data_IF_383948211134
#
_entry.id   IF_383948211134
#
_cell.length_a   1.000
_cell.length_b   1.000
_cell.length_c   1.000
_cell.angle_alpha   90.00
_cell.angle_beta   90.00
_cell.angle_gamma   90.00
#
_symmetry.space_group_name_H-M   'P 1'
#
loop_
_entity.id
_entity.type
_entity.pdbx_description
1 polymer ?
#
# COMPACT_ATOMS: atom_id res chain seq x y z
N UNK A 1 -18.26 -44.20 -19.59
CA UNK A 1 -18.41 -42.74 -19.77
C UNK A 1 -17.67 -42.48 -18.10
N UNK A 2 -16.62 -41.99 -18.44
CA UNK A 2 -15.94 -41.91 -17.30
C UNK A 2 -15.64 -40.08 -16.57
N UNK A 3 -16.56 -40.27 -15.92
CA UNK A 3 -16.18 -38.39 -15.33
C UNK A 3 -14.61 -38.03 -14.84
N UNK A 4 -14.34 -37.46 -15.04
CA UNK A 4 -13.57 -36.62 -14.50
C UNK A 4 -13.72 -35.78 -13.69
N UNK A 5 -13.35 -35.58 -12.38
CA UNK A 5 -13.28 -35.20 -11.24
C UNK A 5 -12.07 -33.51 -11.50
N UNK A 6 -12.73 -32.65 -11.81
CA UNK A 6 -12.37 -31.15 -11.61
C UNK A 6 -11.53 -31.24 -10.62
N UNK A 7 -10.58 -31.33 -9.78
CA UNK A 7 -10.03 -30.86 -8.70
C UNK A 7 -8.84 -29.43 -8.70
N UNK A 8 -10.28 -28.17 -8.65
CA UNK A 8 -9.87 -27.12 -8.40
C UNK A 8 -9.23 -26.69 -7.13
N UNK A 9 -7.66 -26.34 -7.45
CA UNK A 9 -7.16 -26.01 -6.39
C UNK A 9 -7.60 -24.51 -6.02
N UNK A 10 -7.71 -23.90 -5.16
CA UNK A 10 -8.20 -22.69 -4.25
C UNK A 10 -7.15 -21.92 -4.94
N UNK A 11 -6.95 -21.19 -5.53
CA UNK A 11 -6.27 -19.65 -4.74
C UNK A 11 -6.10 -19.61 -3.58
N UNK A 12 -4.41 -19.58 -3.23
CA UNK A 12 -3.88 -19.09 -2.09
C UNK A 12 -4.04 -17.39 -2.59
N UNK A 13 -4.81 -16.38 -1.37
CA UNK A 13 -4.59 -15.35 -1.01
C UNK A 13 -3.73 -15.06 -0.09
N UNK A 14 -2.33 -13.96 0.02
CA UNK A 14 -1.38 -13.73 0.81
C UNK A 14 -2.30 -13.49 2.35
N UNK A 15 -1.80 -14.30 3.18
CA UNK A 15 -2.32 -14.67 4.68
C UNK A 15 -2.11 -13.27 5.32
N UNK A 16 -3.34 -12.68 5.89
CA UNK A 16 -3.39 -11.36 6.96
C UNK A 16 -2.20 -11.85 7.93
N UNK A 17 -0.99 -10.88 7.39
CA UNK A 17 0.15 -10.51 8.13
C UNK A 17 1.30 -10.89 7.51
N UNK A 18 1.52 -11.35 6.21
CA UNK A 18 2.69 -11.10 5.10
C UNK A 18 2.62 -9.23 5.20
N UNK A 19 3.97 -9.09 4.59
CA UNK A 19 4.68 -7.74 4.49
C UNK A 19 4.52 -6.93 3.19
N UNK A 20 4.37 -5.93 3.13
CA UNK A 20 3.69 -5.03 2.09
C UNK A 20 4.59 -6.13 0.73
N UNK A 21 4.26 -6.62 -0.34
CA UNK A 21 4.98 -6.64 -1.57
C UNK A 21 5.06 -5.64 -2.66
N UNK A 22 5.10 -4.98 -3.59
CA UNK A 22 5.05 -4.71 -4.63
C UNK A 22 5.33 -4.82 -6.03
N UNK A 23 4.57 -5.38 -6.93
CA UNK A 23 5.19 -6.11 -7.88
C UNK A 23 4.67 -5.89 -9.23
N UNK A 24 5.13 -5.18 -10.21
CA UNK A 24 4.60 -5.21 -11.69
C UNK A 24 4.10 -6.30 -12.50
N UNK A 25 2.54 -5.72 -12.55
CA UNK A 25 1.74 -7.02 -13.33
C UNK A 25 1.41 -6.21 -14.12
N UNK A 26 1.34 -6.91 -15.67
CA UNK A 26 0.50 -7.14 -16.75
C UNK A 26 -0.41 -7.78 -16.77
N UNK A 27 -1.44 -7.36 -17.50
CA UNK A 27 -3.63 -8.13 -17.59
C UNK A 27 -3.20 -9.18 -18.37
N UNK A 28 -3.45 -10.28 -17.97
CA UNK A 28 -4.00 -11.41 -18.53
C UNK A 28 -5.34 -11.82 -19.24
N UNK A 29 -5.84 -10.55 -19.29
CA UNK A 29 -7.22 -10.39 -19.30
C UNK A 29 -7.53 -11.25 -20.67
N UNK A 30 -8.11 -11.79 -21.51
CA UNK A 30 -8.98 -12.26 -22.71
C UNK A 30 -9.09 -11.08 -23.65
N UNK A 31 -8.55 -10.83 -24.71
CA UNK A 31 -8.81 -9.94 -25.76
C UNK A 31 -8.21 -8.08 -25.46
N UNK A 32 -7.24 -8.38 -24.24
CA UNK A 32 -6.22 -7.04 -24.10
C UNK A 32 -5.43 -7.20 -25.21
N UNK A 33 -4.73 -8.01 -25.51
CA UNK A 33 -3.86 -8.34 -26.68
C UNK A 33 -3.93 -7.44 -27.79
N UNK A 34 -3.24 -6.37 -28.88
CA UNK A 34 -1.66 -6.29 -28.65
C UNK A 34 -1.50 -5.27 -27.54
N UNK A 35 -2.45 -4.43 -26.52
CA UNK A 35 -2.15 -3.57 -25.76
C UNK A 35 -2.78 -3.67 -24.78
N UNK A 36 -1.90 -4.19 -23.65
CA UNK A 36 -2.68 -4.74 -22.39
C UNK A 36 -2.23 -3.29 -21.18
N UNK A 37 -3.16 -3.27 -20.31
CA UNK A 37 -3.30 -2.81 -19.10
C UNK A 37 -1.70 -3.09 -18.21
N UNK A 38 -0.94 -2.28 -17.80
CA UNK A 38 -0.17 -2.87 -16.73
C UNK A 38 0.02 -2.08 -15.65
N UNK A 39 0.38 -2.39 -14.31
CA UNK A 39 -0.17 -1.64 -12.83
C UNK A 39 1.10 -2.42 -11.85
N UNK A 40 0.72 -1.81 -10.79
CA UNK A 40 1.60 -2.23 -9.32
C UNK A 40 0.63 -2.47 -8.75
N UNK A 41 1.15 -4.01 -8.47
CA UNK A 41 0.21 -4.96 -7.32
C UNK A 41 0.77 -4.57 -6.02
N UNK A 42 -0.01 -4.10 -4.78
CA UNK A 42 0.76 -3.65 -3.57
C UNK A 42 0.18 -4.36 -2.30
N UNK A 43 0.34 -5.25 -2.54
CA UNK A 43 -0.57 -6.52 -0.87
C UNK A 43 0.30 -6.40 0.16
N UNK A 44 -0.88 -6.78 1.39
CA UNK A 44 -0.34 -6.71 2.69
C UNK A 44 0.06 -6.01 3.44
N UNK A 45 0.94 -5.94 4.69
CA UNK A 45 0.42 -5.14 6.12
C UNK A 45 2.18 -4.17 5.60
N UNK A 46 1.77 -2.78 5.73
CA UNK A 46 2.43 -1.58 5.46
C UNK A 46 3.53 -1.44 6.78
N UNK A 47 4.58 -1.79 6.71
CA UNK A 47 5.47 -1.95 7.59
C UNK A 47 6.25 -0.95 7.14
N UNK A 48 7.57 -0.56 8.09
CA UNK A 48 8.51 0.52 8.09
C UNK A 48 9.97 0.55 6.99
N UNK A 49 9.87 -0.77 6.36
CA UNK A 49 10.44 -0.91 4.80
C UNK A 49 9.60 -0.76 4.22
N UNK A 50 8.57 -0.81 3.65
CA UNK A 50 7.35 -0.81 2.46
C UNK A 50 8.03 0.47 1.97
N UNK A 51 7.69 1.83 1.99
CA UNK A 51 8.64 2.91 1.84
C UNK A 51 9.83 2.88 0.66
N UNK A 52 10.47 2.40 1.24
CA UNK A 52 11.78 1.72 0.65
C UNK A 52 11.51 0.75 -0.35
N UNK A 53 10.84 -0.74 -0.19
CA UNK A 53 10.46 -1.55 -1.24
C UNK A 53 10.08 -0.46 -2.52
N UNK A 54 8.36 0.10 -2.13
CA UNK A 54 8.22 1.09 -3.18
C UNK A 54 9.12 1.61 -3.64
N UNK A 55 9.61 2.87 -2.79
CA UNK A 55 10.87 3.46 -3.71
C UNK A 55 11.58 2.63 -4.43
N UNK A 56 12.21 1.55 -4.22
CA UNK A 56 12.82 0.82 -5.27
C UNK A 56 12.42 0.84 -6.74
N UNK A 57 10.99 -0.14 -6.23
CA UNK A 57 10.13 -0.30 -7.57
C UNK A 57 9.48 1.05 -8.53
N UNK A 58 9.31 2.01 -7.91
CA UNK A 58 9.24 3.05 -8.47
C UNK A 58 10.43 3.85 -8.92
N UNK A 59 11.88 3.12 -9.08
CA UNK A 59 12.93 3.39 -9.45
C UNK A 59 12.76 2.67 -11.02
N UNK A 60 12.74 1.40 -10.67
CA UNK A 60 12.72 0.34 -11.32
C UNK A 60 11.90 0.83 -12.70
N UNK A 61 10.90 1.31 -12.71
CA UNK A 61 10.20 1.83 -13.63
C UNK A 61 10.27 3.27 -14.39
N UNK A 62 11.23 4.03 -13.93
CA UNK A 62 11.61 5.33 -14.26
C UNK A 62 10.53 5.63 -14.34
N UNK A 63 9.77 6.64 -15.49
CA UNK A 63 9.05 7.58 -15.35
C UNK A 63 7.54 6.71 -15.82
N UNK A 64 7.34 5.69 -15.64
CA UNK A 64 6.25 5.12 -16.27
C UNK A 64 5.14 5.39 -14.98
N UNK A 65 4.02 5.68 -15.08
CA UNK A 65 2.71 6.02 -14.73
C UNK A 65 2.01 5.10 -14.49
N UNK A 66 2.51 4.03 -13.64
CA UNK A 66 1.61 3.05 -13.73
C UNK A 66 0.23 3.12 -12.35
N UNK A 67 -0.73 2.63 -12.73
CA UNK A 67 -1.88 2.64 -11.77
C UNK A 67 -1.45 1.73 -10.13
N UNK A 68 -1.67 1.52 -9.01
CA UNK A 68 -1.69 0.49 -8.04
C UNK A 68 -3.13 0.40 -7.03
N UNK A 69 -3.01 -1.16 -7.59
CA UNK A 69 -3.98 -2.15 -7.08
C UNK A 69 -4.08 -2.83 -5.63
N UNK A 70 -4.42 -1.80 -4.40
CA UNK A 70 -4.47 -2.42 -3.52
C UNK A 70 -5.20 -3.12 -2.87
N UNK A 71 -4.50 -4.12 -1.77
CA UNK A 71 -5.22 -4.90 -1.16
C UNK A 71 -4.62 -5.13 0.02
N UNK A 72 -4.92 -4.15 1.54
CA UNK A 72 -4.09 -4.42 2.76
C UNK A 72 -4.76 -4.12 4.31
N UNK A 73 -5.05 -4.78 5.12
CA UNK A 73 -5.31 -4.39 6.19
C UNK A 73 -4.48 -3.09 7.21
N UNK A 74 -3.74 -2.45 6.34
CA UNK A 74 -3.11 -1.32 6.94
C UNK A 74 -1.96 -1.74 7.73
N UNK A 75 -1.02 -1.18 8.75
CA UNK A 75 -0.12 -0.79 9.69
C UNK A 75 0.46 0.30 10.31
N UNK A 76 2.05 0.17 9.59
CA UNK A 76 2.49 1.49 9.99
C UNK A 76 2.06 2.57 9.53
N UNK A 77 1.42 3.86 10.02
CA UNK A 77 1.02 4.83 10.07
C UNK A 77 1.78 5.91 9.22
N UNK A 78 2.64 6.18 9.37
CA UNK A 78 4.12 7.25 9.10
C UNK A 78 4.68 6.34 7.63
N UNK A 79 4.67 4.89 7.57
CA UNK A 79 4.85 4.26 6.50
C UNK A 79 3.77 4.52 5.49
N UNK A 80 2.68 4.28 5.61
CA UNK A 80 1.47 4.69 4.69
C UNK A 80 1.44 5.62 4.48
N UNK A 81 1.64 7.19 4.90
CA UNK A 81 1.60 8.49 4.81
C UNK A 81 3.08 8.72 3.65
N UNK A 82 4.28 8.26 3.85
CA UNK A 82 5.28 8.00 3.23
C UNK A 82 4.82 7.53 1.83
N UNK A 83 4.48 6.80 1.84
CA UNK A 83 3.99 5.67 0.23
C UNK A 83 2.84 7.12 -0.31
N UNK A 84 2.31 7.58 0.35
CA UNK A 84 1.08 7.99 -0.06
C UNK A 84 1.72 9.60 -0.86
N UNK A 85 2.67 10.17 -0.19
CA UNK A 85 2.89 11.28 -0.92
C UNK A 85 4.07 11.00 -1.76
N UNK A 86 4.78 9.01 -2.07
CA UNK A 86 5.42 9.31 -3.21
C UNK A 86 4.53 9.00 -4.79
N UNK A 87 3.48 8.31 -4.25
CA UNK A 87 1.98 8.47 -4.90
C UNK A 87 1.64 9.61 -5.38
N UNK A 88 1.19 10.74 -4.51
CA UNK A 88 0.98 12.05 -5.39
C UNK A 88 2.15 12.75 -6.04
N UNK A 89 3.19 12.50 -5.70
CA UNK A 89 4.24 13.38 -6.24
C UNK A 89 4.24 12.49 -7.75
N UNK A 90 4.07 11.84 -7.71
CA UNK A 90 4.48 10.67 -9.34
C UNK A 90 2.74 10.93 -10.16
N UNK A 91 1.72 10.95 -9.58
CA UNK A 91 0.47 11.36 -9.88
C UNK A 91 -0.01 9.93 -10.73
N UNK A 92 0.25 9.27 -9.60
CA UNK A 92 -0.47 7.78 -9.96
C UNK A 92 -1.89 7.69 -9.39
N UNK A 93 -2.30 6.95 -9.83
CA UNK A 93 -4.34 6.19 -9.51
C UNK A 93 -4.06 5.27 -9.01
N UNK A 94 -4.80 4.94 -7.69
CA UNK A 94 -4.89 3.94 -6.79
C UNK A 94 -6.41 3.24 -6.73
N UNK A 95 -6.63 2.09 -6.92
CA UNK A 95 -7.67 1.25 -6.83
C UNK A 95 -7.67 0.35 -5.73
N UNK A 96 -8.34 0.18 -4.90
CA UNK A 96 -9.00 -0.62 -3.99
C UNK A 96 -9.49 -2.34 -4.76
N UNK A 97 -8.35 -3.59 -5.18
CA UNK A 97 -8.33 -4.46 -5.13
C UNK A 97 -7.35 -5.58 -5.11
N UNK A 98 -7.52 -6.60 -5.69
CA UNK A 98 -6.74 -7.62 -5.43
C UNK A 98 -6.22 -8.15 -6.94
N UNK A 99 -4.69 -8.29 -7.12
CA UNK A 99 -4.10 -8.88 -8.28
C UNK A 99 -4.11 -10.63 -8.17
N UNK A 100 -4.61 -11.34 -8.95
CA UNK A 100 -4.20 -12.56 -8.90
C UNK A 100 -3.61 -12.62 -10.19
N UNK A 101 -2.15 -13.67 -9.31
CA UNK A 101 -1.06 -14.12 -10.87
C UNK A 101 -1.62 -15.20 -11.46
N UNK A 102 -1.37 -15.31 -12.77
CA UNK A 102 -2.45 -16.32 -13.56
C UNK A 102 -0.92 -17.17 -13.85
N UNK A 103 0.41 -16.44 -14.13
CA UNK A 103 1.15 -17.25 -14.13
C UNK A 103 2.46 -17.80 -13.10
N UNK A 104 3.52 -17.58 -12.68
CA UNK A 104 4.23 -17.77 -11.75
C UNK A 104 3.91 -17.11 -9.89
N UNK A 105 3.51 -18.57 -8.92
CA UNK A 105 3.28 -17.87 -7.63
C UNK A 105 4.35 -17.62 -6.97
N UNK A 106 4.31 -16.84 -5.80
CA UNK A 106 5.75 -16.46 -5.11
C UNK A 106 6.78 -18.10 -4.74
N UNK A 107 5.60 -18.51 -4.24
CA UNK A 107 5.85 -20.23 -3.32
C UNK A 107 6.32 -20.96 -4.51
N UNK A 108 6.46 -20.93 -5.80
CA UNK A 108 6.81 -21.81 -7.12
C UNK A 108 8.60 -21.70 -6.98
N UNK A 109 9.10 -22.76 -7.04
CA UNK A 109 10.94 -22.78 -6.89
C UNK A 109 11.23 -22.67 -7.96
N UNK A 110 10.83 -22.75 -9.15
CA UNK A 110 11.16 -22.35 -10.85
C UNK A 110 10.65 -20.92 -10.98
N UNK A 111 10.25 -20.06 -10.33
CA UNK A 111 10.08 -18.87 -10.26
C UNK A 111 11.38 -18.09 -10.30
N UNK A 112 11.42 -17.62 -11.58
CA UNK A 112 12.78 -17.13 -12.20
C UNK A 112 11.95 -15.67 -11.90
N UNK A 113 11.90 -14.70 -10.91
CA UNK A 113 12.34 -13.34 -11.12
C UNK A 113 13.33 -12.93 -11.94
N UNK A 114 13.12 -12.62 -13.61
CA UNK A 114 13.88 -12.73 -14.30
C UNK A 114 14.13 -10.91 -13.91
N UNK A 115 15.66 -10.98 -13.43
CA UNK A 115 16.16 -9.79 -12.63
C UNK A 115 15.90 -8.55 -14.03
N UNK A 116 15.62 -7.83 -15.19
CA UNK A 116 16.00 -7.23 -15.87
C UNK A 116 15.30 -5.98 -16.36
N UNK A 117 14.13 -6.33 -16.54
CA UNK A 117 12.70 -5.36 -17.57
C UNK A 117 11.72 -5.28 -17.38
N UNK A 118 11.33 -5.25 -15.67
CA UNK A 118 10.25 -3.67 -15.32
C UNK A 118 8.54 -4.65 -15.80
N UNK A 119 8.14 -5.63 -15.80
CA UNK A 119 6.91 -6.35 -15.93
C UNK A 119 7.21 -7.64 -16.48
N UNK A 120 7.02 -8.67 -15.44
CA UNK A 120 7.36 -9.80 -15.40
C UNK A 120 6.42 -10.90 -15.13
N UNK A 121 5.15 -10.29 -14.32
CA UNK A 121 4.43 -11.11 -13.71
C UNK A 121 2.77 -10.69 -14.49
N UNK A 122 1.91 -12.20 -14.90
CA UNK A 122 0.68 -12.22 -15.79
C UNK A 122 -0.39 -11.89 -14.84
N UNK A 123 -1.11 -11.20 -14.70
CA UNK A 123 -1.94 -11.42 -13.65
C UNK A 123 -3.74 -10.54 -13.78
N UNK A 124 -4.55 -10.83 -13.24
CA UNK A 124 -5.92 -10.15 -13.12
C UNK A 124 -6.08 -9.48 -12.13
N UNK A 125 -6.56 -8.16 -12.39
CA UNK A 125 -7.02 -7.81 -11.19
C UNK A 125 -8.45 -7.44 -10.90
N UNK A 126 -9.24 -7.67 -9.69
CA UNK A 126 -10.43 -7.80 -9.54
C UNK A 126 -10.86 -7.20 -8.31
N UNK A 127 -11.95 -6.64 -7.94
CA UNK A 127 -12.50 -6.04 -6.98
C UNK A 127 -12.98 -6.79 -5.47
N UNK A 128 -13.21 -8.26 -5.54
CA UNK A 128 -13.88 -8.99 -4.81
C UNK A 128 -12.62 -9.27 -3.84
N UNK A 129 -13.36 -9.49 -2.66
CA UNK A 129 -12.69 -9.85 -1.21
C UNK A 129 -11.65 -8.90 -1.36
N UNK A 130 -11.20 -7.67 -1.93
CA UNK A 130 -10.59 -6.91 -2.02
C UNK A 130 -10.50 -5.69 -0.49
N UNK A 131 -9.19 -5.16 -0.01
CA UNK A 131 -10.02 -4.48 1.24
C UNK A 131 -8.47 -3.33 1.33
N UNK A 132 -8.99 -1.97 2.26
CA UNK A 132 -8.38 -1.30 2.63
C UNK A 132 -8.27 -0.87 3.52
N UNK A 133 -7.97 -1.35 4.27
CA UNK A 133 -8.25 -1.08 6.19
C UNK A 133 -7.25 -0.21 7.04
N UNK A 134 -7.88 0.59 8.30
CA UNK A 134 -6.47 0.77 9.08
C UNK A 134 -5.97 1.86 8.27
N UNK A 135 -4.85 2.10 8.40
CA UNK A 135 -3.70 2.83 7.48
C UNK A 135 -3.70 3.11 6.31
N UNK A 136 -4.27 2.25 5.67
CA UNK A 136 -4.33 1.65 4.36
C UNK A 136 -5.00 3.29 3.21
N UNK A 137 -6.31 3.46 4.10
CA UNK A 137 -6.55 4.12 3.27
C UNK A 137 -5.91 5.76 3.49
N UNK A 138 -5.30 5.92 4.10
CA UNK A 138 -4.15 6.89 3.96
C UNK A 138 -2.76 6.75 2.99
N UNK A 139 -3.05 5.72 2.44
CA UNK A 139 -1.81 5.03 1.31
C UNK A 139 -2.31 5.68 0.05
N UNK A 140 -3.84 5.33 0.29
CA UNK A 140 -4.83 5.44 -1.00
C UNK A 140 -5.14 6.84 -1.15
N UNK A 141 -5.25 7.94 0.01
CA UNK A 141 -5.47 9.11 -0.33
C UNK A 141 -4.68 9.99 -0.96
N UNK A 142 -2.98 9.28 -1.01
CA UNK A 142 -2.12 9.84 -2.03
C UNK A 142 -2.47 9.84 -3.55
N UNK A 143 -3.61 8.88 -4.26
CA UNK A 143 -4.19 8.57 -5.56
C UNK A 143 -4.50 10.30 -5.82
N UNK A 144 -4.18 10.15 -7.35
CA UNK A 144 -4.37 11.60 -8.18
C UNK A 144 -5.94 10.98 -8.46
N UNK A 145 -6.39 9.61 -8.96
CA UNK A 145 -7.58 9.18 -8.96
C UNK A 145 -7.85 7.97 -7.78
N UNK A 146 -8.82 7.88 -7.27
CA UNK A 146 -9.04 7.23 -6.10
C UNK A 146 -10.23 6.02 -6.43
N UNK A 147 -10.11 4.96 -6.50
CA UNK A 147 -11.51 3.96 -6.85
C UNK A 147 -11.23 2.64 -5.92
N UNK A 148 -12.53 2.52 -5.62
CA UNK A 148 -12.94 1.11 -4.89
C UNK A 148 -14.20 0.65 -5.61
N UNK A 149 -14.10 -0.68 -5.79
CA UNK A 149 -15.22 -1.51 -6.29
C UNK A 149 -16.08 -1.50 -5.47
N UNK A 150 -17.66 -2.52 -5.48
CA UNK A 150 -18.66 -2.29 -4.94
C UNK A 150 -18.37 -3.53 -4.04
N UNK A 151 -17.81 -4.34 -4.76
CA UNK A 151 -17.11 -5.79 -3.85
C UNK A 151 -16.17 -5.61 -3.23
N UNK A 152 -15.42 -4.69 -3.22
CA UNK A 152 -13.99 -4.30 -2.77
C UNK A 152 -14.83 -2.97 -1.33
N UNK A 153 -14.28 -2.79 -0.47
CA UNK A 153 -14.13 -2.12 0.87
C UNK A 153 -13.30 -1.16 1.44
N UNK A 154 -13.25 0.06 1.66
CA UNK A 154 -12.70 0.59 2.68
C UNK A 154 -13.05 0.90 4.20
N UNK A 155 -12.37 0.43 4.79
CA UNK A 155 -12.51 0.52 6.39
C UNK A 155 -11.11 1.31 7.34
N UNK A 156 -12.32 1.92 8.27
CA UNK A 156 -11.37 2.67 9.40
C UNK A 156 -11.93 2.95 10.67
N UNK A 157 -10.92 2.58 11.44
CA UNK A 157 -10.57 2.10 12.89
C UNK A 157 -10.14 3.08 13.50
N UNK A 158 -9.78 3.06 15.30
CA UNK A 158 -8.72 4.10 15.95
C UNK A 158 -7.33 3.60 15.91
N UNK A 159 -6.81 4.54 15.26
CA UNK A 159 -5.44 4.33 15.45
C UNK A 159 -4.50 4.35 17.10
N UNK A 160 -4.18 3.19 16.99
CA UNK A 160 -3.73 2.57 18.52
C UNK A 160 -2.23 3.15 18.72
N UNK A 161 -1.59 3.73 19.29
CA UNK A 161 0.30 3.60 19.76
C UNK A 161 0.66 2.78 20.44
N UNK A 162 2.02 2.37 19.84
CA UNK A 162 2.68 1.19 20.81
C UNK A 162 4.12 2.13 21.54
N UNK A 163 4.22 1.90 22.80
CA UNK A 163 5.15 2.90 23.59
C UNK A 163 6.29 1.54 24.00
N UNK A 164 7.04 2.25 23.28
CA UNK A 164 8.32 1.63 23.86
C UNK A 164 9.00 1.62 24.60
N UNK A 165 9.19 1.46 25.93
CA UNK A 165 10.14 1.73 26.90
C UNK A 165 12.11 1.49 26.90
N UNK A 166 12.54 2.46 26.51
CA UNK A 166 14.18 1.49 26.50
C UNK A 166 15.05 2.64 27.51
N UNK A 167 15.52 1.65 28.67
CA UNK A 167 16.32 2.11 29.53
C UNK A 167 18.16 2.34 28.80
N UNK A 168 18.46 3.31 29.20
CA UNK A 168 19.61 3.70 27.89
C UNK A 168 20.75 4.01 28.86
N UNK A 169 21.73 3.16 29.41
CA UNK A 169 22.68 3.50 29.91
C UNK A 169 24.03 3.83 29.32
N UNK A 170 24.68 5.14 30.12
CA UNK A 170 25.83 5.93 29.70
C UNK A 170 26.76 5.97 30.28
N UNK A 171 28.19 5.93 29.57
CA UNK A 171 29.37 6.42 29.93
C UNK A 171 29.74 7.66 29.59
N UNK A 172 29.58 8.49 30.58
CA UNK A 172 30.51 9.89 30.10
C UNK A 172 31.92 10.46 30.88
N UNK A 173 32.54 11.10 29.93
CA UNK A 173 33.94 11.34 30.77
C UNK A 173 33.62 12.88 30.59
N UNK A 174 34.30 13.79 31.61
CA UNK A 174 34.13 14.93 32.02
C UNK A 174 35.36 15.18 32.22
N UNK A 175 35.59 16.63 31.90
CA UNK A 175 37.31 17.60 31.62
C UNK A 175 36.93 18.76 32.20
N UNK A 176 37.66 19.45 33.51
CA UNK A 176 37.49 20.24 34.24
C UNK A 176 38.13 21.17 33.41
N UNK A 177 37.40 22.69 32.93
CA UNK A 177 38.13 23.48 32.20
C UNK A 177 37.98 24.83 33.22
N UNK A 178 39.22 25.73 33.49
CA UNK A 178 38.51 27.06 34.46
C UNK A 178 37.27 26.57 35.60
N UNK A 179 37.75 25.83 36.29
CA UNK A 179 37.00 25.40 37.54
C UNK A 179 35.18 24.82 37.45
N UNK A 180 34.76 25.12 35.73
CA UNK A 180 33.76 23.95 34.98
C UNK A 180 33.59 22.47 34.72
N UNK A 181 32.96 21.66 35.35
CA UNK A 181 32.97 20.52 34.49
C UNK A 181 32.14 20.76 33.04
N UNK A 182 33.27 19.83 31.82
CA UNK A 182 32.96 20.07 30.61
C UNK A 182 32.59 18.46 30.36
N UNK A 183 31.66 18.21 29.97
CA UNK A 183 31.49 16.67 29.32
C UNK A 183 32.04 16.84 27.82
N UNK A 184 33.36 15.78 27.63
CA UNK A 184 33.91 15.37 26.81
C UNK A 184 33.52 14.20 25.91
N UNK A 185 33.28 13.14 26.37
CA UNK A 185 32.37 12.01 25.84
C UNK A 185 31.34 11.57 26.23
N UNK A 186 30.15 10.97 25.53
CA UNK A 186 29.22 10.64 25.97
C UNK A 186 28.88 8.96 25.39
N UNK A 187 29.44 8.29 25.79
CA UNK A 187 29.04 6.77 25.07
C UNK A 187 27.75 6.13 25.85
N UNK A 188 27.26 4.94 24.73
CA UNK A 188 26.17 4.42 25.11
C UNK A 188 26.76 3.01 25.59
N UNK A 189 26.63 2.44 26.79
CA UNK A 189 26.90 1.21 27.63
C UNK A 189 26.20 -0.07 27.21
N UNK A 190 24.75 0.33 27.02
CA UNK A 190 24.04 -0.94 27.25
C UNK A 190 22.26 0.20 26.79
N UNK A 191 21.29 -0.87 25.48
CA UNK A 191 20.32 -0.57 25.65
C UNK A 191 19.30 -1.36 26.10
N UNK A 192 18.28 -1.37 27.39
CA UNK A 192 17.33 -2.52 27.29
C UNK A 192 16.00 -2.56 26.86
N UNK A 193 15.38 -2.77 26.52
CA UNK A 193 13.76 -2.82 26.39
C UNK A 193 13.17 -3.04 27.77
N UNK A 194 12.66 -2.30 28.45
CA UNK A 194 11.93 -3.00 29.81
C UNK A 194 10.34 -2.73 29.81
N UNK A 195 9.96 -2.85 28.91
CA UNK A 195 8.48 -3.44 27.95
C UNK A 195 7.66 -2.15 27.48
N UNK A 196 6.76 -2.25 27.63
CA UNK A 196 5.68 -0.63 26.44
C UNK A 196 4.31 -0.87 27.06
N UNK A 197 3.56 -0.21 26.56
CA UNK A 197 2.35 0.08 26.60
C UNK A 197 1.23 0.37 25.41
N UNK A 198 0.36 0.25 25.21
CA UNK A 198 -0.39 0.31 24.18
C UNK A 198 -1.78 1.61 24.35
N UNK A 199 -2.07 2.93 23.76
CA UNK A 199 -2.51 3.77 24.17
C UNK A 199 -3.77 3.58 22.99
N UNK A 200 -5.03 3.38 23.34
CA UNK A 200 -6.17 3.05 22.29
C UNK A 200 -6.71 4.58 21.45
N UNK A 201 -6.92 5.30 22.27
CA UNK A 201 -7.14 6.56 22.43
C UNK A 201 -6.58 7.32 21.23
N UNK A 202 -6.73 8.10 20.17
CA UNK A 202 -5.60 8.90 19.46
C UNK A 202 -5.69 10.19 20.14
N UNK A 203 -3.96 10.56 20.20
CA UNK A 203 -3.70 11.81 20.82
C UNK A 203 -3.89 13.36 19.78
N UNK A 204 -4.21 14.52 20.25
CA UNK A 204 -4.64 15.15 19.94
C UNK A 204 -3.45 15.84 18.85
N UNK A 205 -2.40 15.66 18.85
CA UNK A 205 -1.32 15.29 17.59
C UNK A 205 -1.20 14.84 16.80
N UNK A 206 -1.28 13.05 17.02
CA UNK A 206 -2.17 12.73 15.96
C UNK A 206 -2.68 12.64 14.80
N UNK A 207 -3.68 13.65 15.18
CA UNK A 207 -5.26 13.81 14.93
C UNK A 207 -4.95 15.25 13.97
N UNK A 208 -4.01 16.25 14.09
CA UNK A 208 -3.48 17.15 13.63
C UNK A 208 -2.73 16.64 12.10
N UNK A 209 -2.13 15.38 13.10
CA UNK A 209 -1.03 15.42 11.48
C UNK A 209 -1.94 14.67 10.33
N UNK A 210 -2.61 13.78 10.99
CA UNK A 210 -3.61 12.53 9.76
C UNK A 210 -4.62 13.65 9.43
N UNK A 211 -5.18 14.76 9.66
CA UNK A 211 -6.01 15.93 9.19
C UNK A 211 -5.14 16.55 7.78
N UNK A 212 -3.75 17.50 8.54
CA UNK A 212 -2.91 18.00 7.63
C UNK A 212 -2.57 17.05 6.36
N UNK A 213 -2.38 15.92 6.52
CA UNK A 213 -2.09 14.79 5.66
C UNK A 213 -3.22 14.36 4.50
N UNK A 214 -4.30 14.62 4.95
CA UNK A 214 -5.25 13.89 4.31
C UNK A 214 -5.83 15.33 3.30
N UNK A 215 -5.72 16.52 4.32
CA UNK A 215 -6.14 17.92 3.38
C UNK A 215 -5.13 18.18 2.31
N UNK A 216 -3.74 17.83 2.52
CA UNK A 216 -2.51 17.69 1.54
C UNK A 216 -2.78 17.11 0.40
N UNK A 217 -3.62 15.49 0.92
CA UNK A 217 -4.32 15.13 -0.37
C UNK A 217 -5.49 15.20 -1.08
N UNK A 218 -6.23 16.18 -0.53
CA UNK A 218 -7.48 16.72 -0.88
C UNK A 218 -8.64 16.05 -0.48
N UNK A 219 -8.92 15.06 0.60
CA UNK A 219 -9.50 14.24 1.47
C UNK A 219 -9.95 15.17 2.69
N UNK A 220 -10.96 14.95 2.80
CA UNK A 220 -12.15 16.02 4.05
C UNK A 220 -11.64 15.60 5.07
N UNK A 221 -11.41 16.05 6.16
CA UNK A 221 -10.82 15.60 7.12
C UNK A 221 -12.10 14.73 8.44
N UNK A 222 -13.34 14.49 7.84
CA UNK A 222 -14.54 13.89 8.51
C UNK A 222 -14.04 12.14 8.46
N UNK A 223 -13.07 11.82 7.52
CA UNK A 223 -12.37 10.29 7.98
C UNK A 223 -11.58 10.12 9.12
N UNK A 224 -10.86 11.27 9.28
CA UNK A 224 -10.04 11.14 10.88
C UNK A 224 -11.10 11.22 12.04
N UNK A 225 -12.51 11.61 11.89
CA UNK A 225 -13.49 11.74 13.04
C UNK A 225 -14.05 10.36 13.06
N UNK A 226 -14.62 9.70 11.53
CA UNK A 226 -14.65 8.87 11.57
C UNK A 226 -13.47 7.17 12.32
N UNK A 227 -12.87 7.61 11.75
CA UNK A 227 -11.61 6.91 12.26
C UNK A 227 -11.68 6.98 14.32
N UNK A 228 -11.48 8.08 14.93
CA UNK A 228 -11.56 8.19 16.40
C UNK A 228 -12.34 7.45 16.79
N UNK A 229 -13.59 7.50 16.56
CA UNK A 229 -14.88 6.70 17.15
C UNK A 229 -15.36 5.46 16.82
N UNK A 230 -14.34 5.04 15.95
CA UNK A 230 -14.63 3.54 15.92
C UNK A 230 -13.55 2.78 16.42
N UNK A 231 -13.99 1.64 17.51
CA UNK A 231 -12.70 1.05 18.49
C UNK A 231 -12.05 0.48 17.51
N UNK A 232 -10.89 0.43 18.40
CA UNK A 232 -9.53 -0.58 17.63
C UNK A 232 -9.90 -2.10 16.99
N UNK A 233 -10.73 -2.50 18.01
CA UNK A 233 -11.48 -3.97 17.74
C UNK A 233 -12.24 -4.30 16.65
N UNK A 234 -12.77 -3.10 16.38
CA UNK A 234 -13.67 -2.88 15.08
C UNK A 234 -13.05 -2.43 13.33
N UNK A 235 -14.13 -2.60 12.19
CA UNK A 235 -13.48 -1.74 11.24
C UNK A 235 -15.17 -1.13 10.47
N UNK A 236 -15.00 0.28 11.02
CA UNK A 236 -16.30 0.48 10.10
C UNK A 236 -15.79 0.32 9.01
N UNK A 237 -16.46 -0.05 7.72
CA UNK A 237 -16.58 0.08 6.36
C UNK A 237 -17.38 1.82 5.96
N UNK A 238 -16.85 2.16 5.28
CA UNK A 238 -17.75 3.50 4.68
C UNK A 238 -17.83 3.36 3.23
N UNK A 239 -19.49 3.60 3.10
CA UNK A 239 -20.04 2.97 2.16
C UNK A 239 -19.75 3.94 1.05
N UNK A 240 -19.91 3.84 -0.43
CA UNK A 240 -19.21 4.15 -1.87
C UNK A 240 -19.66 5.80 -2.10
N UNK A 241 -20.77 6.11 -1.29
CA UNK A 241 -21.21 7.89 -1.35
C UNK A 241 -20.66 8.71 -0.59
N UNK A 242 -20.41 7.81 0.62
CA UNK A 242 -19.61 8.67 1.68
C UNK A 242 -18.14 8.96 1.37
N UNK A 243 -17.76 8.00 0.60
CA UNK A 243 -16.49 8.05 0.38
C UNK A 243 -16.56 9.54 -0.54
N UNK A 244 -16.72 9.31 -1.40
CA UNK A 244 -17.15 10.10 -2.50
C UNK A 244 -17.39 11.43 -1.80
N UNK A 245 -18.14 11.85 -0.90
CA UNK A 245 -18.49 13.14 0.40
C UNK A 245 -17.62 13.72 0.78
N UNK A 246 -16.78 12.47 1.52
CA UNK A 246 -15.55 12.90 1.95
C UNK A 246 -13.93 13.11 1.13
N UNK A 247 -14.13 13.11 -0.45
CA UNK A 247 -13.26 12.70 -1.44
C UNK A 247 -12.00 11.82 -0.82
N UNK A 248 -12.58 10.70 -0.20
CA UNK A 248 -11.92 9.72 -0.61
C UNK A 248 -11.76 8.83 -1.40
N UNK A 249 -12.50 8.53 -2.22
CA UNK A 249 -12.58 8.29 -3.52
C UNK A 249 -12.93 9.12 -4.68
N UNK A 250 -12.20 9.61 -6.00
CA UNK A 250 -12.36 10.27 -6.78
C UNK A 250 -13.65 10.56 -7.60
N UNK A 251 -14.08 8.77 -7.90
CA UNK A 251 -15.57 8.38 -8.73
C UNK A 251 -15.26 6.89 -8.44
N UNK A 252 -17.00 6.70 -8.76
CA UNK A 252 -17.18 5.18 -8.52
C UNK A 252 -16.80 4.23 -9.55
N UNK A 253 -16.63 3.13 -9.21
CA UNK A 253 -15.94 2.13 -9.82
C UNK A 253 -14.90 1.43 -9.64
N UNK A 254 -14.81 0.51 -10.04
CA UNK A 254 -13.93 -0.76 -9.31
C UNK A 254 -12.35 -0.70 -10.23
N UNK A 255 -11.52 -1.32 -10.16
CA UNK A 255 -10.35 -1.92 -9.99
C UNK A 255 -9.94 -1.69 -11.93
N UNK A 256 -11.24 -2.36 -12.55
CA UNK A 256 -10.96 -2.32 -14.07
C UNK A 256 -11.36 -1.34 -14.68
N UNK A 257 -11.57 -0.13 -14.11
CA UNK A 257 -11.41 1.04 -14.59
C UNK A 257 -9.98 1.49 -14.56
N UNK A 258 -9.09 1.09 -14.04
CA UNK A 258 -7.53 0.89 -14.38
C UNK A 258 -6.98 -0.19 -15.08
N UNK A 259 -7.38 -1.12 -14.93
CA UNK A 259 -6.95 -2.50 -15.67
C UNK A 259 -7.53 -3.59 -16.70
N UNK A 260 -8.73 -3.03 -16.80
CA UNK A 260 -9.68 -3.80 -18.12
C UNK A 260 -9.28 -3.33 -19.65
N UNK A 261 -9.06 -4.46 -20.48
CA UNK A 261 -8.49 -4.01 -21.30
C UNK A 261 -9.54 -3.22 -22.46
N UNK A 262 -10.88 -2.53 -21.75
CA UNK A 262 -11.35 -1.32 -22.65
C UNK A 262 -10.65 0.15 -21.75
N UNK A 263 -9.60 0.13 -20.90
CA UNK A 263 -8.76 1.10 -20.71
C UNK A 263 -7.91 1.45 -21.48
N UNK A 264 -7.45 0.11 -22.16
CA UNK A 264 -6.50 0.52 -23.04
C UNK A 264 -7.03 0.31 -24.31
N UNK A 265 -8.70 0.96 -24.99
CA UNK A 265 -9.01 0.56 -25.91
C UNK A 265 -9.61 2.53 -26.59
N UNK A 266 -8.99 2.97 -25.47
CA UNK A 266 -9.41 4.42 -25.41
C UNK A 266 -8.48 5.36 -26.84
N UNK A 267 -8.63 6.62 -27.08
CA UNK A 267 -7.90 7.32 -28.04
C UNK A 267 -7.80 8.39 -27.29
N UNK A 268 -6.64 9.39 -26.67
CA UNK A 268 -5.36 7.94 -26.48
C UNK A 268 -5.18 7.01 -25.58
N UNK A 269 -4.83 5.66 -25.64
CA UNK A 269 -4.71 4.56 -24.60
C UNK A 269 -4.41 5.56 -23.61
N UNK A 270 -5.09 4.90 -22.41
CA UNK A 270 -4.72 4.93 -21.22
C UNK A 270 -2.70 5.22 -21.13
N UNK A 271 -2.28 5.82 -20.13
CA UNK A 271 -0.37 5.94 -20.13
C UNK A 271 0.06 4.11 -19.51
N UNK A 272 -0.75 3.23 -18.84
CA UNK A 272 -0.67 2.47 -18.06
C UNK A 272 -0.86 1.07 -19.49
N UNK A 273 -1.28 1.37 -20.69
CA UNK A 273 -1.61 0.19 -22.00
C UNK A 273 -0.20 0.64 -22.31
N UNK A 274 0.14 -0.95 -22.66
CA UNK A 274 1.82 -1.21 -23.19
C UNK A 274 1.50 -2.36 -24.29
N UNK A 275 1.98 -2.10 -25.24
CA UNK A 275 2.10 -2.75 -26.50
C UNK A 275 2.82 -4.31 -26.07
N UNK A 276 2.23 -5.17 -26.14
CA UNK A 276 3.58 -6.24 -26.23
C UNK A 276 4.31 -6.76 -27.52
N UNK A 277 5.60 -6.49 -27.52
CA UNK A 277 6.38 -6.56 -28.75
C UNK A 277 7.56 -7.96 -28.67
N UNK A 278 7.97 -8.57 -30.15
CA UNK A 278 9.02 -9.50 -29.35
C UNK A 278 10.27 -9.29 -28.60
N UNK A 279 10.15 -7.83 -28.98
CA UNK A 279 11.76 -7.85 -27.81
C UNK A 279 11.52 -8.16 -26.24
N UNK A 280 9.97 -8.03 -25.38
CA UNK A 280 9.39 -8.00 -24.57
C UNK A 280 9.83 -9.95 -24.34
N UNK A 281 10.13 -10.73 -25.00
CA UNK A 281 10.58 -12.01 -24.61
C UNK A 281 11.89 -12.47 -24.52
N UNK A 282 13.02 -11.33 -24.89
CA UNK A 282 14.53 -11.18 -24.67
C UNK A 282 15.12 -11.23 -23.40
#
# INVERSE_FOLDING_TARGET
MATVASTGAARASQPDGAEMQFLVVRSGQPGCEPTCAEWISAEGTIVDESPALFKKLLKSIGNRRLPIVVTSPGGDVDAALAIGRMIRARQIEVAVGKTQLIDCQPEQEDCIDSDRQGARRIGIAHSGEAYCNSSCPLMLAGGTGRVVGEWAYLGVHQITTTYVQIETLYRAKYRIVNGKKTMTSKKVVSRRNIGGYKTYEMSKSTERKLKAYLAEMGVGGAVVDLMKITPAADIRKIEPVAMLEMKLTTKLGGVELLTSAEACRTVPAAANCRVFTSVDLE
#
